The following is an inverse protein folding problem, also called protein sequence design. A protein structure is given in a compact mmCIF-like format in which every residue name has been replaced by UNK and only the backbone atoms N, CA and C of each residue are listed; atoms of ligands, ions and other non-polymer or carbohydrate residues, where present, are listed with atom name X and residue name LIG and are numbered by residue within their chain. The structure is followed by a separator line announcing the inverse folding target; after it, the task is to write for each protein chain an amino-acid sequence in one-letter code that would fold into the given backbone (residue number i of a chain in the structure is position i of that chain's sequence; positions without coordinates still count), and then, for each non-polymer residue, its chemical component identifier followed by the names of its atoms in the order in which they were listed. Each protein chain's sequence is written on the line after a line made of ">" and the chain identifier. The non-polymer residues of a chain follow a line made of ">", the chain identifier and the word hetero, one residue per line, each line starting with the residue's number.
data_IF_247353773090
#
_entry.id   IF_247353773090
#
_cell.length_a   1.000
_cell.length_b   1.000
_cell.length_c   1.000
_cell.angle_alpha   90.00
_cell.angle_beta   90.00
_cell.angle_gamma   90.00
#
_symmetry.space_group_name_H-M   'P 1'
#
loop_
_entity.id
_entity.type
_entity.pdbx_description
1 polymer ?
#
# COMPACT_ATOMS: atom_id res chain seq x y z
N UNK A 1 17.24 -60.61 -82.51
CA UNK A 1 16.47 -61.24 -81.38
C UNK A 1 16.38 -60.18 -80.69
N UNK A 2 15.34 -59.13 -80.61
CA UNK A 2 15.08 -58.43 -79.67
C UNK A 2 13.37 -57.96 -79.80
N UNK A 3 12.68 -58.09 -79.00
CA UNK A 3 11.37 -57.76 -78.70
C UNK A 3 11.20 -55.93 -78.38
N UNK A 4 10.20 -55.63 -79.55
CA UNK A 4 9.45 -54.32 -79.26
C UNK A 4 8.94 -54.45 -78.44
N UNK A 5 8.91 -53.52 -77.55
CA UNK A 5 7.60 -53.30 -76.20
C UNK A 5 6.69 -51.89 -76.56
N UNK A 6 5.45 -52.21 -77.12
CA UNK A 6 4.43 -51.27 -77.75
C UNK A 6 3.86 -50.24 -75.83
N UNK A 7 4.12 -48.97 -75.76
CA UNK A 7 3.50 -47.95 -75.56
C UNK A 7 2.76 -47.63 -75.78
N UNK A 8 1.58 -48.02 -75.14
CA UNK A 8 0.10 -47.40 -75.23
C UNK A 8 -0.17 -46.07 -74.32
N UNK A 9 -0.23 -45.22 -75.47
CA UNK A 9 -0.47 -43.62 -74.80
C UNK A 9 -1.80 -43.67 -73.69
N UNK A 10 -1.61 -42.95 -72.70
CA UNK A 10 -2.94 -42.48 -72.16
C UNK A 10 -3.09 -41.09 -72.21
N UNK A 11 -4.26 -40.69 -72.38
CA UNK A 11 -4.84 -39.58 -72.14
C UNK A 11 -5.00 -38.74 -71.14
N UNK A 12 -4.50 -37.35 -71.33
CA UNK A 12 -4.84 -36.82 -69.82
C UNK A 12 -6.04 -36.19 -69.43
N UNK A 13 -6.73 -37.34 -68.63
CA UNK A 13 -7.76 -36.77 -67.81
C UNK A 13 -7.28 -34.73 -67.11
N UNK A 14 -8.24 -34.13 -67.77
CA UNK A 14 -8.45 -32.76 -67.39
C UNK A 14 -8.87 -32.76 -65.65
N UNK A 15 -8.21 -33.03 -64.69
CA UNK A 15 -9.11 -32.97 -63.05
C UNK A 15 -8.91 -31.12 -62.81
N UNK A 16 -10.50 -30.74 -62.93
CA UNK A 16 -10.90 -29.04 -62.65
C UNK A 16 -10.68 -29.58 -61.14
N UNK A 17 -9.71 -28.95 -60.62
CA UNK A 17 -9.54 -28.52 -58.85
C UNK A 17 -10.49 -27.25 -58.88
N UNK A 18 -11.77 -27.55 -58.22
CA UNK A 18 -12.29 -26.44 -57.47
C UNK A 18 -11.89 -26.24 -56.45
N UNK A 19 -10.95 -24.72 -56.52
CA UNK A 19 -10.55 -24.23 -55.34
C UNK A 19 -11.28 -23.82 -54.52
N UNK A 20 -11.81 -24.17 -53.25
CA UNK A 20 -12.40 -23.75 -51.97
C UNK A 20 -11.43 -23.01 -50.97
N UNK A 21 -11.70 -21.73 -51.24
CA UNK A 21 -10.78 -20.49 -50.72
C UNK A 21 -11.65 -20.59 -49.47
N UNK A 22 -10.91 -21.70 -48.47
CA UNK A 22 -11.00 -21.20 -47.08
C UNK A 22 -10.74 -19.74 -46.51
N UNK A 23 -11.38 -18.90 -46.40
CA UNK A 23 -11.62 -17.64 -46.15
C UNK A 23 -11.20 -18.03 -44.48
N UNK A 24 -9.75 -17.78 -43.87
CA UNK A 24 -9.22 -18.11 -42.83
C UNK A 24 -9.90 -16.36 -42.25
N UNK A 25 -10.48 -16.33 -41.58
CA UNK A 25 -11.06 -15.15 -40.79
C UNK A 25 -9.81 -15.00 -40.01
N UNK A 26 -9.14 -14.22 -39.90
CA UNK A 26 -8.05 -13.97 -38.92
C UNK A 26 -8.74 -13.47 -37.79
N UNK A 27 -9.22 -15.06 -36.53
CA UNK A 27 -9.27 -15.02 -35.38
C UNK A 27 -8.29 -13.44 -34.51
N UNK A 28 -8.81 -12.29 -34.39
CA UNK A 28 -8.12 -11.28 -33.49
C UNK A 28 -7.44 -12.38 -32.45
N UNK A 29 -6.43 -12.35 -32.44
CA UNK A 29 -5.20 -12.54 -31.39
C UNK A 29 -6.33 -11.76 -29.81
N UNK A 30 -7.36 -12.91 -29.22
CA UNK A 30 -7.84 -12.40 -27.64
C UNK A 30 -6.75 -11.35 -27.31
N UNK A 31 -7.16 -9.86 -26.69
CA UNK A 31 -6.65 -9.14 -26.23
C UNK A 31 -6.14 -9.20 -24.60
N UNK A 32 -4.92 -9.76 -23.98
CA UNK A 32 -4.45 -9.92 -22.88
C UNK A 32 -4.04 -8.37 -21.95
N UNK A 33 -4.20 -8.76 -20.66
CA UNK A 33 -3.86 -8.20 -19.22
C UNK A 33 -2.08 -7.39 -19.83
N UNK A 34 -2.64 -6.20 -19.57
CA UNK A 34 -0.92 -5.61 -19.42
C UNK A 34 0.15 -5.90 -18.70
N UNK A 35 1.17 -6.59 -19.26
CA UNK A 35 2.26 -7.30 -18.88
C UNK A 35 2.52 -6.85 -17.41
N UNK A 36 2.62 -7.30 -16.60
CA UNK A 36 2.99 -7.06 -14.85
C UNK A 36 1.90 -6.48 -14.12
N UNK A 37 0.72 -6.67 -14.85
CA UNK A 37 -0.58 -6.11 -14.31
C UNK A 37 -1.60 -7.23 -13.54
N UNK A 38 -1.83 -7.20 -12.20
CA UNK A 38 -2.87 -8.36 -11.87
C UNK A 38 -3.86 -7.78 -11.14
N UNK A 39 -4.93 -7.95 -11.05
CA UNK A 39 -5.82 -7.93 -9.79
C UNK A 39 -5.77 -7.43 -9.00
N UNK A 40 -6.48 -6.72 -8.41
CA UNK A 40 -5.62 -6.77 -6.49
C UNK A 40 -6.35 -8.01 -5.55
N UNK A 41 -5.49 -7.77 -4.68
CA UNK A 41 -6.05 -8.89 -3.73
C UNK A 41 -7.18 -8.46 -2.79
N UNK A 42 -7.37 -7.84 -3.18
CA UNK A 42 -9.30 -7.56 -2.07
C UNK A 42 -10.27 -7.33 -3.44
N UNK A 43 -9.82 -7.88 -4.38
CA UNK A 43 -10.76 -7.94 -5.37
C UNK A 43 -10.12 -8.83 -6.41
N UNK A 44 -9.93 -10.12 -6.18
CA UNK A 44 -9.02 -11.42 -7.37
C UNK A 44 -9.76 -11.15 -7.94
N UNK A 45 -10.58 -11.30 -8.60
CA UNK A 45 -11.17 -11.18 -10.03
C UNK A 45 -12.16 -9.84 -10.36
N UNK A 46 -12.33 -9.78 -11.54
CA UNK A 46 -13.06 -8.40 -12.11
C UNK A 46 -14.03 -9.17 -13.08
N UNK A 47 -14.95 -8.14 -13.38
CA UNK A 47 -16.26 -8.70 -14.18
C UNK A 47 -15.60 -9.24 -15.68
N UNK A 48 -16.54 -9.93 -16.04
CA UNK A 48 -16.19 -10.93 -17.31
C UNK A 48 -16.16 -9.85 -18.64
N UNK A 49 -15.41 -10.15 -19.59
CA UNK A 49 -15.04 -9.05 -21.08
C UNK A 49 -14.38 -8.26 -20.45
N UNK A 50 -13.68 -7.81 -19.39
CA UNK A 50 -12.78 -6.84 -19.09
C UNK A 50 -11.36 -6.99 -18.80
N UNK A 51 -10.47 -6.42 -19.58
CA UNK A 51 -8.91 -6.37 -19.38
C UNK A 51 -8.12 -5.67 -19.08
N UNK A 52 -6.74 -5.46 -18.15
CA UNK A 52 -6.32 -4.79 -17.30
C UNK A 52 -5.59 -3.52 -18.57
N UNK A 53 -5.76 -2.90 -18.67
CA UNK A 53 -4.98 -1.63 -19.69
C UNK A 53 -4.30 -1.06 -19.31
N UNK A 54 -4.31 -0.72 -18.01
CA UNK A 54 -3.00 -0.16 -16.76
C UNK A 54 -3.09 -0.18 -15.36
N UNK A 55 -1.85 -0.49 -14.89
CA UNK A 55 -1.99 -0.68 -13.18
C UNK A 55 -0.63 0.31 -13.12
N UNK A 56 -1.25 1.11 -11.87
CA UNK A 56 0.27 1.84 -11.06
C UNK A 56 -0.01 1.75 -10.02
N UNK A 57 0.77 1.74 -9.27
CA UNK A 57 0.98 1.59 -7.19
C UNK A 57 1.95 2.45 -6.92
N UNK A 58 1.62 2.82 -5.88
CA UNK A 58 2.45 3.99 -5.23
C UNK A 58 2.55 3.87 -3.76
N UNK A 59 3.60 3.30 -3.10
CA UNK A 59 3.90 2.76 -1.86
C UNK A 59 3.40 3.76 -0.91
N UNK A 60 3.78 5.29 -1.47
CA UNK A 60 2.27 6.43 -0.40
C UNK A 60 2.05 7.60 -1.45
N UNK A 61 0.94 7.59 -1.21
CA UNK A 61 -0.29 8.45 -2.01
C UNK A 61 -1.06 8.90 -1.41
N UNK A 62 -2.19 9.87 -1.49
CA UNK A 62 -3.40 10.53 -0.91
C UNK A 62 -4.27 10.47 -2.13
N UNK A 63 -5.61 10.29 -1.38
CA UNK A 63 -7.06 10.00 -2.61
C UNK A 63 -8.17 10.25 -1.84
N UNK A 64 -8.85 11.16 -2.58
CA UNK A 64 -9.73 11.73 -1.71
C UNK A 64 -11.46 10.86 -2.57
N UNK A 65 -11.50 10.38 -1.17
CA UNK A 65 -13.30 9.41 -0.97
C UNK A 65 -14.31 10.16 -0.74
N UNK A 66 -15.69 10.17 -1.81
CA UNK A 66 -16.69 10.93 -1.15
C UNK A 66 -17.16 10.03 -0.13
N UNK A 67 -17.45 10.62 1.09
CA UNK A 67 -18.43 9.50 1.91
C UNK A 67 -19.80 9.70 1.93
N UNK A 68 -20.23 10.97 1.99
CA UNK A 68 -21.66 11.35 1.51
C UNK A 68 -21.81 12.45 -0.01
N UNK A 69 -22.71 12.52 0.28
CA UNK A 69 -23.37 14.09 -1.18
C UNK A 69 -22.47 15.43 -1.03
N UNK A 70 -21.58 15.86 0.73
CA UNK A 70 -20.81 16.83 0.66
C UNK A 70 -19.59 16.50 1.37
N UNK A 71 -19.94 15.50 1.32
CA UNK A 71 -18.87 15.12 2.41
C UNK A 71 -17.47 14.26 1.73
N UNK A 72 -16.28 14.17 2.28
CA UNK A 72 -15.10 14.23 1.54
C UNK A 72 -14.13 13.56 2.33
N UNK A 73 -13.37 12.48 2.09
CA UNK A 73 -12.32 11.99 3.15
C UNK A 73 -11.01 11.84 2.53
N UNK A 74 -9.80 11.77 3.04
CA UNK A 74 -8.75 11.90 2.13
C UNK A 74 -8.21 10.80 2.92
N UNK A 75 -7.37 9.70 2.26
CA UNK A 75 -6.56 8.62 2.95
C UNK A 75 -6.00 8.34 2.17
N UNK A 76 -4.49 8.66 3.06
CA UNK A 76 -3.09 8.59 2.86
C UNK A 76 -2.56 7.18 3.11
N UNK A 77 -1.66 6.43 2.06
CA UNK A 77 -1.37 4.95 1.86
C UNK A 77 -0.50 4.25 0.80
N UNK A 78 -0.38 3.38 0.80
CA UNK A 78 0.06 2.60 -0.60
C UNK A 78 -1.14 2.48 -1.54
N UNK A 79 -1.12 3.47 -2.46
CA UNK A 79 -2.24 3.72 -3.81
C UNK A 79 -2.28 2.88 -4.99
N UNK A 80 -3.38 1.79 -5.06
CA UNK A 80 -3.13 0.92 -6.28
C UNK A 80 -4.39 1.51 -7.61
N UNK A 81 -3.85 1.84 -8.55
CA UNK A 81 -5.18 2.17 -9.10
C UNK A 81 -4.88 1.31 -10.78
N UNK A 82 -6.11 0.28 -10.92
CA UNK A 82 -5.95 -0.03 -12.30
C UNK A 82 -6.75 0.28 -13.19
N UNK A 83 -6.89 -0.01 -14.37
CA UNK A 83 -7.91 0.56 -15.49
C UNK A 83 -8.19 -0.35 -16.43
N UNK A 84 -9.31 -0.89 -16.04
CA UNK A 84 -10.04 -1.95 -17.15
C UNK A 84 -10.89 -1.58 -18.54
N UNK A 85 -10.56 -2.00 -19.23
CA UNK A 85 -11.34 -1.85 -20.93
C UNK A 85 -12.36 -3.00 -21.21
N UNK A 86 -12.85 -3.01 -21.63
CA UNK A 86 -14.01 -3.95 -22.33
C UNK A 86 -13.24 -4.17 -23.78
N UNK A 87 -13.47 -5.79 -23.96
CA UNK A 87 -12.43 -6.32 -25.26
C UNK A 87 -14.00 -6.44 -26.19
N UNK A 88 -14.76 -5.98 -25.94
CA UNK A 88 -16.10 -6.09 -26.56
C UNK A 88 -16.88 -5.64 -26.55
N UNK A 89 -17.34 -4.32 -26.92
CA UNK A 89 -18.17 -3.18 -26.61
C UNK A 89 -19.55 -3.47 -27.11
N UNK A 90 -19.94 -4.23 -27.77
CA UNK A 90 -21.35 -4.95 -28.19
C UNK A 90 -22.26 -4.86 -26.61
N UNK A 91 -21.27 -5.99 -25.94
CA UNK A 91 -21.18 -6.92 -24.88
C UNK A 91 -20.98 -6.14 -22.92
N UNK A 92 -20.69 -4.76 -23.50
CA UNK A 92 -20.60 -3.74 -22.20
C UNK A 92 -21.71 -3.95 -21.38
N UNK A 93 -21.66 -4.18 -19.89
CA UNK A 93 -22.97 -4.06 -18.82
C UNK A 93 -22.87 -2.49 -18.90
N UNK A 94 -24.58 -2.16 -18.40
CA UNK A 94 -24.65 -0.52 -18.64
C UNK A 94 -23.96 0.15 -17.19
N UNK A 95 -24.10 1.03 -16.76
CA UNK A 95 -22.98 1.75 -15.45
C UNK A 95 -23.58 1.47 -14.15
N UNK A 96 -25.20 1.43 -14.20
CA UNK A 96 -25.56 0.61 -13.25
C UNK A 96 -25.34 -0.64 -12.34
N UNK A 97 -25.49 -1.53 -13.46
CA UNK A 97 -25.18 -3.08 -13.50
C UNK A 97 -23.08 -3.30 -13.28
N UNK A 98 -22.45 -2.56 -13.49
CA UNK A 98 -21.48 -2.42 -13.10
C UNK A 98 -21.06 -1.57 -11.75
N UNK A 99 -21.69 -0.79 -11.47
CA UNK A 99 -21.41 -0.17 -10.16
C UNK A 99 -22.29 -0.85 -8.91
N UNK A 100 -23.19 -1.70 -9.14
CA UNK A 100 -23.54 -2.67 -8.20
C UNK A 100 -23.65 -4.08 -7.84
N UNK A 101 -22.31 -4.55 -9.02
CA UNK A 101 -21.41 -5.38 -8.94
C UNK A 101 -20.28 -5.64 -8.14
N UNK A 102 -19.83 -4.16 -8.29
CA UNK A 102 -18.30 -3.61 -7.30
C UNK A 102 -19.43 -3.63 -5.81
N UNK A 103 -20.56 -3.05 -6.23
CA UNK A 103 -20.98 -2.40 -4.45
C UNK A 103 -21.01 -4.25 -3.74
N UNK A 104 -21.74 -4.86 -4.59
CA UNK A 104 -22.12 -6.39 -4.09
C UNK A 104 -20.25 -7.20 -3.68
N UNK A 105 -19.34 -6.71 -4.24
CA UNK A 105 -18.39 -7.24 -3.94
C UNK A 105 -17.34 -6.93 -2.79
N UNK A 106 -17.71 -5.27 -2.74
CA UNK A 106 -17.49 -4.37 -1.33
C UNK A 106 -17.96 -5.29 0.04
N UNK A 107 -19.37 -5.87 -0.23
CA UNK A 107 -20.12 -6.30 0.90
C UNK A 107 -19.30 -7.84 0.64
N UNK A 108 -19.42 -8.83 -0.15
CA UNK A 108 -18.85 -9.70 0.17
C UNK A 108 -17.61 -10.38 0.87
N UNK A 109 -16.34 -9.28 0.77
CA UNK A 109 -15.51 -9.06 1.44
C UNK A 109 -15.48 -8.38 2.94
N UNK A 110 -16.72 -7.75 3.09
CA UNK A 110 -17.05 -7.54 4.60
C UNK A 110 -17.05 -5.85 4.62
N UNK A 111 -16.56 -5.61 3.32
CA UNK A 111 -16.48 -3.68 3.63
C UNK A 111 -17.96 -3.26 3.74
N UNK A 112 -18.10 -2.34 4.01
CA UNK A 112 -19.45 -0.96 4.19
C UNK A 112 -19.14 -0.57 2.76
N UNK A 113 -20.15 -0.04 2.06
CA UNK A 113 -20.03 0.99 1.42
C UNK A 113 -20.55 2.61 1.96
N UNK A 114 -20.03 3.26 1.73
CA UNK A 114 -19.67 4.51 2.37
C UNK A 114 -20.55 5.67 1.38
N UNK A 115 -20.46 5.54 0.08
CA UNK A 115 -21.07 6.62 -0.75
C UNK A 115 -21.19 5.97 -1.95
N UNK A 116 -22.54 5.65 -3.05
CA UNK A 116 -23.11 5.17 -4.19
C UNK A 116 -23.27 6.45 -4.63
N UNK A 117 -23.05 6.41 -6.07
CA UNK A 117 -23.78 7.13 -6.96
C UNK A 117 -23.79 5.90 -8.00
N UNK A 118 -25.68 5.66 -8.49
CA UNK A 118 -25.55 4.51 -9.12
C UNK A 118 -24.93 4.56 -10.91
N UNK A 119 -25.00 5.46 -11.44
CA UNK A 119 -24.70 5.40 -12.70
C UNK A 119 -23.01 5.96 -12.75
N UNK A 120 -21.94 6.01 -12.00
CA UNK A 120 -21.06 6.64 -11.62
C UNK A 120 -20.07 5.53 -11.34
N UNK A 121 -20.13 5.95 -9.94
CA UNK A 121 -19.05 4.89 -8.92
C UNK A 121 -19.61 4.58 -7.71
N UNK A 122 -19.16 3.70 -7.14
CA UNK A 122 -19.18 3.41 -5.62
C UNK A 122 -17.80 3.33 -4.65
N UNK A 123 -18.20 4.00 -3.33
CA UNK A 123 -16.93 3.89 -2.49
C UNK A 123 -17.31 2.75 -1.23
N UNK A 124 -16.26 2.60 -0.91
CA UNK A 124 -16.40 1.66 0.64
C UNK A 124 -14.93 1.49 1.07
N UNK A 125 -15.07 1.14 2.35
CA UNK A 125 -14.22 0.92 3.26
C UNK A 125 -14.36 -0.53 3.67
N UNK A 126 -13.31 -1.66 3.73
CA UNK A 126 -12.97 -2.84 4.34
C UNK A 126 -12.10 -2.73 5.53
N UNK A 127 -12.34 -4.06 6.26
CA UNK A 127 -10.91 -3.66 7.02
C UNK A 127 -10.60 -5.37 7.18
N UNK A 128 -8.99 -5.71 7.09
CA UNK A 128 -8.91 -7.31 6.80
C UNK A 128 -7.16 -6.85 7.26
N UNK A 129 -7.17 -8.29 7.95
CA UNK A 129 -6.41 -7.86 9.02
C UNK A 129 -5.57 -7.33 9.27
N UNK A 130 -6.59 -6.61 9.73
CA UNK A 130 -6.46 -5.31 11.15
C UNK A 130 -5.73 -4.00 10.08
N UNK A 131 -5.92 -4.13 8.77
CA UNK A 131 -5.44 -2.93 8.26
C UNK A 131 -7.18 -2.12 7.52
N UNK A 132 -6.96 -1.03 7.57
CA UNK A 132 -8.19 -0.09 6.57
C UNK A 132 -7.73 -0.23 5.38
N UNK A 133 -8.59 -0.78 4.38
CA UNK A 133 -8.45 -0.27 2.80
C UNK A 133 -9.74 0.57 2.82
N UNK A 134 -9.36 1.22 1.61
CA UNK A 134 -10.31 2.12 1.05
C UNK A 134 -10.83 1.86 -0.63
N UNK A 135 -12.25 1.57 -1.46
CA UNK A 135 -11.75 1.26 -2.90
C UNK A 135 -12.85 2.48 -3.23
N UNK A 136 -12.09 2.86 -4.21
CA UNK A 136 -13.39 3.17 -5.24
C UNK A 136 -13.26 3.23 -6.96
N UNK A 137 -14.85 2.26 -7.24
CA UNK A 137 -15.03 1.34 -8.34
C UNK A 137 -15.30 3.14 -9.50
N UNK A 138 -14.98 3.60 -10.30
CA UNK A 138 -15.47 4.56 -11.09
C UNK A 138 -15.48 3.86 -12.54
N UNK A 139 -16.78 4.00 -12.86
CA UNK A 139 -17.34 4.10 -14.89
C UNK A 139 -17.02 5.32 -15.21
N UNK A 140 -16.47 5.02 -16.59
CA UNK A 140 -16.23 6.55 -17.19
C UNK A 140 -15.86 5.78 -18.44
N UNK A 141 -16.70 6.10 -19.48
CA UNK A 141 -16.63 5.64 -21.19
C UNK A 141 -16.89 4.29 -21.26
N UNK A 142 -15.67 3.57 -21.89
CA UNK A 142 -15.51 2.37 -22.00
C UNK A 142 -15.01 1.86 -20.63
N UNK A 143 -14.23 2.32 -19.89
CA UNK A 143 -13.21 2.38 -18.65
C UNK A 143 -14.52 1.90 -17.63
N UNK A 144 -13.60 1.10 -16.51
CA UNK A 144 -13.84 0.69 -15.11
C UNK A 144 -12.60 1.56 -14.92
N UNK A 145 -12.25 2.38 -13.88
CA UNK A 145 -11.17 2.52 -12.64
C UNK A 145 -11.40 2.34 -11.64
N UNK A 146 -10.29 1.02 -10.98
CA UNK A 146 -10.60 0.99 -9.75
C UNK A 146 -9.32 1.55 -8.83
N UNK A 147 -9.66 2.34 -7.92
CA UNK A 147 -8.27 2.92 -6.91
C UNK A 147 -8.93 2.15 -5.49
N UNK A 148 -7.62 1.83 -5.22
CA UNK A 148 -7.64 0.75 -3.69
C UNK A 148 -6.34 1.51 -2.68
N UNK A 149 -6.55 2.16 -2.08
CA UNK A 149 -5.69 2.99 -0.69
C UNK A 149 -5.98 1.75 0.42
N UNK A 150 -4.50 1.23 0.87
CA UNK A 150 -4.22 0.83 1.94
C UNK A 150 -3.69 1.37 2.68
N UNK A 151 -4.40 2.06 3.64
CA UNK A 151 -4.05 3.09 4.76
C UNK A 151 -2.97 2.55 5.36
N UNK A 152 -2.26 3.84 5.50
CA UNK A 152 -0.60 4.00 5.72
C UNK A 152 -0.21 4.62 6.49
N UNK A 153 0.48 5.65 7.35
CA UNK A 153 1.57 6.30 7.64
C UNK A 153 2.80 6.23 6.79
N UNK A 154 2.74 7.66 6.34
CA UNK A 154 3.90 8.08 5.65
C UNK A 154 5.54 7.38 6.14
N UNK A 155 6.23 6.37 5.65
CA UNK A 155 7.81 6.70 6.11
C UNK A 155 8.25 7.87 6.00
N UNK A 156 8.96 8.38 7.02
CA UNK A 156 9.54 9.77 7.17
C UNK A 156 11.50 9.52 6.44
N UNK A 157 11.56 9.67 5.15
CA UNK A 157 12.71 9.56 4.52
C UNK A 157 13.36 10.89 5.33
N UNK A 158 12.82 11.96 5.31
CA UNK A 158 13.86 13.23 5.72
C UNK A 158 13.69 13.15 7.46
N UNK A 159 14.35 12.54 8.26
CA UNK A 159 14.82 12.49 9.82
C UNK A 159 15.77 13.62 10.01
N UNK A 160 15.62 14.39 11.05
CA UNK A 160 16.37 15.36 11.48
C UNK A 160 17.40 14.52 11.61
N UNK A 161 18.69 15.07 11.57
CA UNK A 161 20.08 14.37 11.49
C UNK A 161 20.67 14.74 12.86
N UNK A 162 21.63 13.64 13.07
CA UNK A 162 22.91 13.80 14.12
C UNK A 162 22.48 14.88 14.94
N UNK A 163 23.06 16.15 14.26
CA UNK A 163 23.32 17.78 14.11
C UNK A 163 22.26 18.50 14.43
N UNK A 164 21.23 18.18 14.46
CA UNK A 164 19.49 18.45 14.53
C UNK A 164 19.62 18.29 16.32
N UNK A 165 19.62 17.02 16.55
CA UNK A 165 19.48 16.34 17.51
C UNK A 165 20.30 17.04 18.83
N UNK A 166 21.45 16.56 18.32
CA UNK A 166 22.28 16.97 19.45
C UNK A 166 21.96 18.76 19.64
N UNK A 167 21.58 19.88 18.53
CA UNK A 167 21.44 21.46 18.89
C UNK A 167 19.86 21.27 19.69
N UNK A 168 18.98 20.14 19.76
CA UNK A 168 17.44 20.21 20.32
C UNK A 168 18.13 19.79 21.98
N UNK A 169 18.68 18.82 22.15
CA UNK A 169 19.50 18.67 23.57
C UNK A 169 20.40 19.70 24.58
N UNK A 170 21.02 20.16 23.39
CA UNK A 170 21.96 21.17 24.26
C UNK A 170 20.94 22.45 24.67
N UNK A 171 19.93 22.56 23.93
CA UNK A 171 19.14 23.98 24.11
C UNK A 171 17.95 23.53 24.95
N UNK A 172 17.25 22.09 24.83
CA UNK A 172 16.10 22.06 25.71
C UNK A 172 16.14 20.92 26.88
N UNK A 173 17.24 19.98 26.37
CA UNK A 173 17.61 18.76 27.38
C UNK A 173 16.84 18.04 26.65
N UNK A 174 16.37 17.70 25.61
CA UNK A 174 15.58 16.42 25.25
C UNK A 174 15.52 16.61 23.40
N UNK A 175 15.56 15.51 22.13
CA UNK A 175 15.39 15.85 20.89
C UNK A 175 14.00 15.02 21.27
N UNK A 176 13.00 15.24 19.87
CA UNK A 176 12.31 14.28 19.88
C UNK A 176 12.84 13.41 18.65
N UNK A 177 12.66 12.01 17.96
CA UNK A 177 12.77 11.59 17.13
C UNK A 177 11.26 10.86 16.38
N UNK A 178 10.84 11.37 15.29
CA UNK A 178 9.52 10.63 14.62
C UNK A 178 9.93 9.92 13.54
N UNK A 179 11.04 9.46 13.25
CA UNK A 179 11.73 8.01 12.21
C UNK A 179 11.66 6.57 13.10
N UNK A 180 11.25 6.44 14.41
CA UNK A 180 10.89 5.42 14.79
C UNK A 180 9.33 4.98 14.73
N UNK A 181 8.89 3.55 14.06
CA UNK A 181 7.79 2.81 14.13
C UNK A 181 7.29 1.70 14.34
N UNK A 182 6.30 1.46 15.36
CA UNK A 182 6.01 0.33 15.59
C UNK A 182 4.79 -0.14 14.82
N UNK A 183 4.01 -1.09 14.75
CA UNK A 183 2.93 -1.64 14.65
C UNK A 183 1.81 -1.36 16.00
N UNK A 184 0.75 -1.39 15.49
CA UNK A 184 -0.54 -0.92 16.37
C UNK A 184 -0.18 -1.81 17.40
N UNK A 185 -0.32 -2.00 18.58
CA UNK A 185 -0.22 -2.23 20.13
C UNK A 185 1.44 -3.64 19.92
N UNK A 186 2.25 -3.25 19.22
CA UNK A 186 3.43 -3.47 19.29
C UNK A 186 4.66 -3.12 19.86
N UNK A 187 5.93 -3.78 20.26
CA UNK A 187 6.90 -2.66 21.00
C UNK A 187 8.24 -3.25 19.53
N UNK A 188 8.40 -4.04 18.81
CA UNK A 188 9.22 -4.16 17.33
C UNK A 188 9.52 -3.06 17.00
N UNK A 189 10.59 -2.65 16.45
CA UNK A 189 11.08 -1.70 16.01
C UNK A 189 11.06 -2.43 14.39
N UNK A 190 10.02 -1.17 13.71
CA UNK A 190 10.12 -1.65 12.31
C UNK A 190 11.40 -1.53 11.39
N UNK A 191 11.52 -1.97 10.12
CA UNK A 191 12.89 -1.98 9.55
C UNK A 191 13.13 -0.43 9.11
N UNK A 192 11.59 0.29 8.73
CA UNK A 192 12.09 1.73 8.17
C UNK A 192 12.23 2.57 9.36
N UNK A 193 12.50 2.03 10.08
CA UNK A 193 13.20 2.76 11.41
C UNK A 193 14.46 3.26 11.03
N UNK A 194 15.18 2.26 10.67
CA UNK A 194 17.20 2.04 10.56
C UNK A 194 17.29 3.86 9.78
N UNK A 195 16.91 4.50 9.31
CA UNK A 195 17.48 5.74 8.83
C UNK A 195 17.38 6.58 10.72
N UNK A 196 16.69 6.65 11.21
CA UNK A 196 16.65 7.58 12.39
C UNK A 196 17.49 6.98 13.70
N UNK A 197 17.42 5.61 13.45
CA UNK A 197 18.52 4.68 14.32
C UNK A 197 19.96 5.23 14.55
N UNK A 198 20.45 4.70 12.91
CA UNK A 198 21.81 5.14 12.34
C UNK A 198 21.90 6.86 12.85
N UNK A 199 21.00 7.68 12.87
CA UNK A 199 21.18 9.41 13.58
C UNK A 199 21.75 9.34 14.75
N UNK A 200 21.14 8.84 15.05
CA UNK A 200 21.18 8.79 16.93
C UNK A 200 22.60 7.78 17.27
N UNK A 201 22.64 6.76 16.33
CA UNK A 201 24.45 6.27 16.84
C UNK A 201 25.25 7.38 16.15
N UNK A 202 25.17 7.97 15.49
CA UNK A 202 26.14 9.16 14.94
C UNK A 202 26.18 10.33 15.93
N UNK A 203 24.66 10.87 16.45
CA UNK A 203 25.28 11.52 17.82
C UNK A 203 25.81 10.91 19.01
N UNK A 204 25.62 9.86 19.27
CA UNK A 204 26.36 9.57 20.61
C UNK A 204 27.69 9.53 19.97
N UNK A 205 28.58 9.03 18.62
CA UNK A 205 29.47 8.94 17.87
C UNK A 205 30.61 10.24 18.25
N UNK A 206 29.43 11.28 17.55
CA UNK A 206 30.07 12.46 17.53
C UNK A 206 30.18 13.15 19.25
N UNK A 207 29.82 12.19 20.17
CA UNK A 207 29.79 13.02 21.59
C UNK A 207 30.21 12.07 22.81
N UNK A 208 31.23 11.54 23.09
CA UNK A 208 31.44 10.48 24.15
C UNK A 208 31.08 10.50 25.12
N UNK A 209 31.06 11.35 25.79
CA UNK A 209 30.08 11.62 27.22
C UNK A 209 28.98 12.23 27.47
N UNK A 210 28.02 11.80 26.07
CA UNK A 210 26.67 12.12 25.49
C UNK A 210 25.83 10.96 26.19
N UNK A 211 25.25 10.65 27.72
CA UNK A 211 24.17 9.84 27.63
C UNK A 211 22.68 10.41 27.78
N UNK A 212 21.94 9.23 27.64
CA UNK A 212 20.82 9.43 27.06
C UNK A 212 19.56 8.37 27.99
N UNK A 213 18.40 9.19 28.46
CA UNK A 213 17.06 8.18 28.26
C UNK A 213 16.28 8.32 27.08
N UNK A 214 16.46 6.96 26.28
CA UNK A 214 15.15 6.74 25.85
C UNK A 214 13.83 6.49 26.09
N UNK A 215 13.36 7.97 25.37
CA UNK A 215 11.43 7.60 25.89
C UNK A 215 10.72 7.36 25.37
N UNK A 216 9.92 6.35 25.34
CA UNK A 216 8.61 6.03 24.65
C UNK A 216 7.25 6.88 25.23
N UNK A 217 6.37 7.33 24.35
CA UNK A 217 5.08 8.20 24.48
C UNK A 217 4.31 7.21 23.56
N UNK A 218 3.31 7.14 24.16
CA UNK A 218 1.70 7.00 23.64
C UNK A 218 0.87 7.88 23.42
N UNK A 219 0.05 7.96 22.55
CA UNK A 219 -1.14 8.75 22.62
C UNK A 219 -2.00 8.12 23.81
N UNK A 220 -3.36 8.66 23.91
CA UNK A 220 -4.32 8.37 25.09
C UNK A 220 -5.04 7.50 24.57
N UNK A 221 -4.83 6.95 23.79
CA UNK A 221 -6.29 5.87 23.12
C UNK A 221 -5.74 4.50 23.98
N UNK A 222 -6.80 3.77 24.79
CA UNK A 222 -6.50 2.56 25.69
C UNK A 222 -6.82 2.85 26.95
N UNK A 223 -5.91 2.08 28.18
CA UNK A 223 -6.12 2.26 29.20
C UNK A 223 -4.49 2.72 29.72
N UNK A 224 -4.15 3.53 30.72
CA UNK A 224 -3.37 3.94 30.98
C UNK A 224 -2.14 2.83 31.67
N UNK A 225 -2.11 1.55 32.26
CA UNK A 225 -1.53 1.05 32.58
C UNK A 225 -0.93 0.07 31.26
N UNK A 226 -1.47 0.02 30.30
CA UNK A 226 -1.05 -0.65 29.65
C UNK A 226 -0.47 -0.06 28.42
N UNK A 227 -0.86 1.28 28.49
CA UNK A 227 0.25 2.41 27.79
C UNK A 227 1.46 2.55 28.31
N UNK A 228 1.50 3.16 29.34
CA UNK A 228 2.78 2.18 30.11
C UNK A 228 3.80 1.45 29.90
N UNK A 229 3.66 0.14 29.93
CA UNK A 229 4.00 -0.45 29.52
C UNK A 229 4.03 -0.67 28.02
N UNK A 230 3.28 -0.26 27.08
CA UNK A 230 3.83 -0.51 25.80
C UNK A 230 4.99 0.66 25.36
N UNK A 231 4.85 2.01 26.38
CA UNK A 231 5.82 3.17 26.08
C UNK A 231 7.13 2.29 26.72
N UNK A 232 7.38 1.21 27.28
CA UNK A 232 8.26 1.25 28.37
C UNK A 232 9.01 0.30 27.60
N UNK A 233 8.39 -1.19 26.58
CA UNK A 233 8.91 -2.23 25.81
C UNK A 233 9.25 -1.55 24.50
N UNK A 234 9.12 -0.43 24.25
CA UNK A 234 9.50 0.59 22.83
C UNK A 234 10.80 0.62 23.55
N UNK A 235 10.86 1.82 24.48
CA UNK A 235 11.97 2.32 24.31
C UNK A 235 12.93 0.84 24.88
N UNK A 236 12.58 -0.12 25.31
CA UNK A 236 13.88 -0.85 25.49
C UNK A 236 13.92 -1.54 24.14
N UNK A 237 13.33 -1.42 23.00
CA UNK A 237 12.90 -2.43 21.96
C UNK A 237 14.35 -1.42 21.53
N UNK A 238 13.79 0.06 21.43
CA UNK A 238 15.01 1.40 20.55
C UNK A 238 16.20 0.96 21.34
N UNK A 239 16.66 0.92 22.38
CA UNK A 239 17.93 0.73 23.37
C UNK A 239 18.51 -0.61 23.04
N UNK A 240 17.83 -1.99 22.62
CA UNK A 240 18.50 -2.81 22.32
C UNK A 240 18.76 -2.87 20.71
N UNK A 241 18.38 -2.29 19.61
CA UNK A 241 18.32 -1.65 18.24
C UNK A 241 19.48 -0.86 18.20
N UNK A 242 19.77 0.12 19.23
CA UNK A 242 21.30 0.91 19.05
C UNK A 242 22.29 0.31 19.59
N UNK A 243 21.88 -0.90 20.72
CA UNK A 243 23.46 -1.74 21.02
C UNK A 243 23.63 -2.82 19.88
N UNK A 244 22.75 -3.39 19.16
CA UNK A 244 23.01 -4.63 18.45
C UNK A 244 23.54 -4.22 17.59
N UNK A 245 22.68 -3.47 17.05
CA UNK A 245 22.70 -3.42 15.13
C UNK A 245 23.59 -1.94 15.24
N UNK A 246 23.95 -1.08 15.83
CA UNK A 246 24.60 0.52 16.20
C UNK A 246 25.79 0.44 16.92
N UNK A 247 25.92 -0.73 17.46
CA UNK A 247 27.39 -0.69 18.57
C UNK A 247 27.66 0.23 19.96
N UNK A 248 26.62 0.68 20.20
CA UNK A 248 26.18 1.81 21.20
C UNK A 248 26.67 0.97 22.62
N UNK A 249 27.33 1.57 23.40
CA UNK A 249 27.54 1.10 25.03
C UNK A 249 26.24 1.36 25.67
N UNK A 250 26.00 0.36 26.11
CA UNK A 250 24.94 -0.02 26.56
C UNK A 250 24.86 0.89 28.24
N UNK A 251 26.14 1.25 28.84
CA UNK A 251 26.01 1.85 30.10
C UNK A 251 25.73 3.17 29.66
N UNK A 252 25.34 3.71 28.03
CA UNK A 252 25.03 5.33 27.65
C UNK A 252 24.02 5.41 27.56
N UNK A 253 22.67 4.59 27.42
CA UNK A 253 21.30 3.98 27.47
C UNK A 253 20.69 3.64 28.39
N UNK A 254 19.23 4.89 28.56
CA UNK A 254 18.71 3.84 29.66
C UNK A 254 17.08 4.24 28.91
N UNK A 255 16.20 2.92 28.90
CA UNK A 255 15.29 3.02 28.36
C UNK A 255 13.72 3.44 29.28
N UNK A 256 13.00 4.22 29.39
CA UNK A 256 11.97 4.73 30.36
C UNK A 256 10.92 4.84 29.02
N UNK A 257 9.62 4.44 30.08
CA UNK A 257 8.01 4.49 29.12
C UNK A 257 7.32 5.78 30.12
N UNK A 258 6.92 6.81 29.37
CA UNK A 258 6.13 7.62 29.49
C UNK A 258 4.29 7.42 29.33
N UNK A 259 4.83 6.97 28.84
CA UNK A 259 2.73 6.75 28.00
C UNK A 259 2.40 7.61 27.39
N UNK A 260 1.06 7.74 28.04
CA UNK A 260 0.35 9.18 27.38
C UNK A 260 0.15 10.08 28.13
N UNK A 261 1.65 10.42 29.33
CA UNK A 261 0.69 11.24 30.55
C UNK A 261 2.12 12.86 29.89
N UNK A 262 2.92 12.67 29.11
CA UNK A 262 3.81 14.08 28.10
C UNK A 262 3.35 14.06 26.94
N UNK A 263 1.84 14.95 26.78
CA UNK A 263 1.23 14.86 25.25
C UNK A 263 2.00 16.08 24.84
N UNK A 264 2.37 15.80 23.46
CA UNK A 264 3.12 17.42 22.41
C UNK A 264 1.99 18.11 21.94
N UNK A 265 0.59 17.43 21.40
CA UNK A 265 -0.02 17.21 20.65
C UNK A 265 -1.78 17.31 21.36
N UNK A 266 -2.61 17.66 20.75
CA UNK A 266 -3.85 17.06 21.67
C UNK A 266 -3.99 15.69 21.15
N UNK A 267 -5.00 14.54 21.84
CA UNK A 267 -5.06 13.56 21.73
C UNK A 267 -6.65 13.47 20.79
N UNK A 268 -7.38 14.59 20.48
CA UNK A 268 -8.63 14.87 19.95
C UNK A 268 -8.37 14.80 18.64
N UNK A 269 -7.47 14.64 18.05
CA UNK A 269 -7.47 14.28 16.00
C UNK A 269 -6.17 13.47 15.79
N UNK A 270 -6.33 12.91 14.99
CA UNK A 270 -5.35 11.39 14.63
C UNK A 270 -4.06 12.34 14.34
N UNK A 271 -3.80 13.52 13.90
CA UNK A 271 -2.55 14.23 13.84
C UNK A 271 -2.07 14.12 15.16
N UNK A 272 -2.93 15.08 16.05
CA UNK A 272 -2.11 15.11 17.13
C UNK A 272 -1.84 14.09 18.10
N UNK A 273 -2.84 12.87 18.06
CA UNK A 273 -2.41 11.45 18.53
C UNK A 273 -0.80 11.13 17.74
N UNK A 274 -1.08 11.37 16.62
CA UNK A 274 0.52 10.95 15.73
C UNK A 274 1.56 11.55 16.16
N UNK A 275 1.77 12.71 16.89
CA UNK A 275 2.55 13.66 17.09
C UNK A 275 3.00 12.68 18.78
N UNK A 276 1.91 12.33 19.34
CA UNK A 276 1.90 12.09 20.36
C UNK A 276 2.76 10.93 21.07
N UNK A 277 2.71 9.49 19.68
CA UNK A 277 3.23 8.29 19.36
C UNK A 277 4.78 8.39 19.15
N UNK A 278 5.29 8.97 19.98
CA UNK A 278 6.92 9.03 19.68
C UNK A 278 8.20 8.56 20.52
N UNK A 279 8.89 8.62 20.19
CA UNK A 279 10.28 8.44 20.76
C UNK A 279 10.90 9.53 21.11
N UNK A 280 11.69 10.47 22.21
CA UNK A 280 12.64 11.03 22.83
C UNK A 280 13.89 10.29 22.98
N UNK A 281 14.58 11.69 22.85
CA UNK A 281 16.14 11.56 23.83
C UNK A 281 16.26 12.53 24.60
N UNK A 282 16.33 12.03 25.86
CA UNK A 282 16.71 13.11 26.81
C UNK A 282 18.07 12.98 27.42
N UNK A 283 19.06 14.12 27.83
CA UNK A 283 20.24 13.72 28.36
C UNK A 283 19.87 13.70 29.97
N UNK A 284 20.87 12.77 30.22
CA UNK A 284 21.01 12.84 31.64
C UNK A 284 21.51 13.19 33.01
#
# INVERSE_FOLDING_TARGET
>A
MGKEISVKKVNPVWITILGLFFAFGLAGAAEVDKKGCADHPVFPTRMSGYIIRDCQTKDFDAFEFETGKREKNIVEGRRTKLTYWIEDRSKEPSAPAIVRNYENAIKSVGGTVLFLDKDRFVNGKIVKDGKEIWAQVEKGGTQIWLTVVEKAGMAQEIVANADAFGKDIQSTGHAAIYGIYFDTGKSEVKPESQAALQEVAKLLSGDPNLKLLVVGHTDSVGQLEANMKLSQARAEAVVQALIKNHGVAASRLRPQGAGPIAPVATNRTEEGRAKNRRVELVEQ
#
